data_IF_878132464214
#
_entry.id   IF_878132464214
#
_cell.length_a   1.000
_cell.length_b   1.000
_cell.length_c   1.000
_cell.angle_alpha   90.00
_cell.angle_beta   90.00
_cell.angle_gamma   90.00
#
_symmetry.space_group_name_H-M   'P 1'
#
loop_
_entity.id
_entity.type
_entity.pdbx_description
1 polymer ?
#
# COMPACT_ATOMS: atom_id res chain seq x y z
N UNK A 1 -29.51 -51.48 -6.06
CA UNK A 1 -29.66 -51.17 -5.73
C UNK A 1 -27.85 -51.04 -4.43
N UNK A 2 -26.53 -49.94 -4.77
CA UNK A 2 -26.64 -49.15 -4.22
C UNK A 2 -25.92 -48.27 -5.12
N UNK A 3 -26.95 -46.63 -5.90
CA UNK A 3 -26.05 -45.71 -6.06
C UNK A 3 -25.73 -44.86 -4.69
N UNK A 4 -24.95 -45.20 -3.80
CA UNK A 4 -25.10 -44.55 -1.96
C UNK A 4 -23.71 -44.51 -2.26
N UNK A 5 -22.64 -44.19 -3.07
CA UNK A 5 -21.33 -43.06 -2.61
C UNK A 5 -21.19 -42.48 -3.55
N UNK A 6 -22.03 -42.19 -4.65
CA UNK A 6 -22.29 -40.49 -5.14
C UNK A 6 -22.94 -39.54 -4.29
N UNK A 7 -21.74 -38.96 -3.20
CA UNK A 7 -22.43 -37.99 -2.47
C UNK A 7 -21.45 -37.00 -1.77
N UNK A 8 -19.86 -37.56 -1.76
CA UNK A 8 -19.07 -36.67 -0.66
C UNK A 8 -17.73 -36.96 -1.43
N UNK A 9 -17.41 -36.82 -2.52
CA UNK A 9 -16.33 -36.12 -2.91
C UNK A 9 -16.08 -35.18 -4.28
N UNK A 10 -17.67 -34.70 -4.36
CA UNK A 10 -17.50 -32.51 -4.34
C UNK A 10 -17.26 -32.31 -3.30
N UNK A 11 -15.26 -32.68 -3.02
CA UNK A 11 -14.87 -31.64 -2.47
C UNK A 11 -14.30 -30.65 -3.86
N UNK A 12 -15.30 -29.89 -3.72
CA UNK A 12 -15.14 -28.66 -4.48
C UNK A 12 -14.16 -28.22 -3.46
N UNK A 13 -12.90 -28.95 -4.03
CA UNK A 13 -11.52 -27.50 -4.14
C UNK A 13 -11.59 -26.50 -5.02
N UNK A 14 -12.41 -25.82 -4.42
CA UNK A 14 -12.04 -24.46 -4.36
C UNK A 14 -11.55 -24.53 -3.59
N UNK A 15 -10.25 -24.59 -4.11
CA UNK A 15 -8.92 -23.78 -3.81
C UNK A 15 -9.10 -22.77 -4.14
N UNK A 16 -9.92 -21.42 -3.41
CA UNK A 16 -9.44 -20.43 -3.39
C UNK A 16 -8.04 -20.18 -3.71
N UNK A 17 -8.08 -19.76 -4.79
CA UNK A 17 -6.67 -18.99 -4.61
C UNK A 17 -7.11 -17.78 -4.07
N UNK A 18 -6.63 -17.73 -2.76
CA UNK A 18 -5.79 -16.80 -2.44
C UNK A 18 -4.92 -16.85 -2.75
N UNK A 19 -5.00 -15.74 -4.05
CA UNK A 19 -3.41 -15.23 -4.39
C UNK A 19 -3.09 -14.61 -3.71
N UNK A 20 -1.98 -15.14 -3.16
CA UNK A 20 -1.25 -15.63 -1.75
C UNK A 20 -0.77 -13.64 -1.69
N UNK A 21 -1.34 -13.07 -1.32
CA UNK A 21 -0.73 -11.69 -1.43
C UNK A 21 0.79 -11.38 -0.65
N UNK A 22 1.30 -11.84 -1.82
CA UNK A 22 2.86 -12.24 -1.32
C UNK A 22 3.84 -11.42 -2.26
N UNK A 23 5.08 -11.06 -2.05
CA UNK A 23 5.83 -10.35 -2.72
C UNK A 23 6.85 -11.98 -3.36
N UNK A 24 6.30 -12.31 -4.35
CA UNK A 24 6.90 -13.34 -4.93
C UNK A 24 8.73 -12.92 -5.83
N UNK A 25 8.82 -11.69 -5.94
CA UNK A 25 9.93 -11.14 -5.79
C UNK A 25 10.86 -10.84 -5.11
N UNK A 26 12.07 -11.70 -5.22
CA UNK A 26 13.13 -11.18 -4.17
C UNK A 26 13.60 -9.86 -3.35
N UNK A 27 13.23 -9.15 -4.78
CA UNK A 27 13.51 -7.39 -4.67
C UNK A 27 12.49 -6.70 -4.62
N UNK A 28 10.79 -7.13 -4.21
CA UNK A 28 9.87 -6.02 -4.18
C UNK A 28 10.34 -4.59 -3.86
N UNK A 29 10.71 -3.68 -2.57
CA UNK A 29 10.88 -3.01 -2.18
C UNK A 29 11.80 -2.19 -2.87
N UNK A 30 12.68 -2.41 -3.68
CA UNK A 30 13.71 -1.97 -4.64
C UNK A 30 12.99 -1.85 -5.89
N UNK A 31 12.24 -2.76 -6.64
CA UNK A 31 11.69 -2.88 -7.77
C UNK A 31 11.10 -1.42 -7.65
N UNK A 32 9.84 -1.55 -6.19
CA UNK A 32 8.81 -0.58 -5.91
C UNK A 32 9.58 0.88 -5.96
N UNK A 33 10.22 0.95 -5.03
CA UNK A 33 11.35 2.30 -4.96
C UNK A 33 11.79 2.84 -6.74
N UNK A 34 12.06 1.82 -7.55
CA UNK A 34 12.17 2.07 -9.01
C UNK A 34 11.24 2.34 -9.93
N UNK A 35 9.81 2.28 -9.07
CA UNK A 35 8.44 2.89 -10.13
C UNK A 35 8.05 1.92 -11.17
N UNK A 36 8.51 0.32 -10.43
CA UNK A 36 8.07 -1.10 -11.12
C UNK A 36 6.56 -1.20 -11.40
N UNK A 37 5.99 -0.23 -10.24
CA UNK A 37 3.94 -0.50 -10.05
C UNK A 37 3.47 0.38 -11.28
N UNK A 38 4.27 1.69 -11.40
CA UNK A 38 3.84 2.76 -12.22
C UNK A 38 4.11 2.87 -13.56
N UNK A 39 5.46 1.68 -13.74
CA UNK A 39 6.00 1.12 -15.08
C UNK A 39 4.65 1.11 -15.90
N UNK A 40 5.02 1.48 -17.49
CA UNK A 40 4.39 1.22 -18.34
C UNK A 40 4.59 0.15 -19.05
N UNK A 41 5.99 -0.58 -18.74
CA UNK A 41 6.62 -1.44 -19.53
C UNK A 41 5.83 -3.17 -18.59
N UNK A 42 5.56 -3.18 -17.67
CA UNK A 42 5.03 -4.48 -17.16
C UNK A 42 3.31 -4.41 -17.06
N UNK A 43 2.76 -5.48 -17.15
CA UNK A 43 1.15 -5.18 -17.30
C UNK A 43 0.85 -5.50 -15.95
N UNK A 44 0.03 -5.57 -15.70
CA UNK A 44 -0.93 -5.32 -14.59
C UNK A 44 -0.56 -6.62 -13.71
N UNK A 45 -0.90 -7.67 -14.09
CA UNK A 45 -0.89 -9.17 -14.57
C UNK A 45 1.02 -9.41 -13.58
N UNK A 46 1.64 -9.16 -14.38
CA UNK A 46 3.13 -9.02 -13.74
C UNK A 46 3.33 -8.05 -12.30
N UNK A 47 2.56 -6.90 -12.34
CA UNK A 47 2.91 -6.24 -11.26
C UNK A 47 2.54 -6.64 -10.01
N UNK A 48 1.24 -7.12 -10.00
CA UNK A 48 0.75 -8.54 -9.12
C UNK A 48 1.53 -9.99 -8.79
N UNK A 49 1.87 -10.30 -9.82
CA UNK A 49 2.47 -11.89 -10.25
C UNK A 49 3.92 -11.25 -9.33
N UNK A 50 4.74 -10.58 -9.30
CA UNK A 50 5.51 -10.31 -8.66
C UNK A 50 5.95 -9.68 -6.90
N UNK A 51 4.56 -8.09 -7.21
CA UNK A 51 4.88 -7.78 -5.77
C UNK A 51 3.40 -7.39 -5.61
N UNK A 52 2.37 -7.85 -5.47
CA UNK A 52 1.56 -7.49 -5.41
C UNK A 52 1.29 -6.81 -4.11
N UNK A 53 1.73 -7.11 -2.89
CA UNK A 53 1.48 -6.90 -1.67
C UNK A 53 2.60 -5.82 -1.91
N UNK A 54 3.77 -5.29 -2.17
CA UNK A 54 4.12 -4.26 -1.98
C UNK A 54 3.98 -3.03 -3.43
N UNK A 55 3.45 -3.56 -3.79
CA UNK A 55 2.59 -2.46 -4.78
C UNK A 55 1.00 -1.99 -4.40
N UNK A 56 1.32 -2.52 -3.28
CA UNK A 56 -0.30 -1.95 -3.09
C UNK A 56 -1.96 -2.62 -3.78
N UNK A 57 -1.21 -3.78 -4.53
CA UNK A 57 -2.71 -4.86 -5.04
C UNK A 57 -3.66 -5.47 -4.67
N UNK A 58 -3.29 -5.58 -3.50
CA UNK A 58 -3.82 -6.77 -2.47
C UNK A 58 -4.82 -6.02 -1.47
N UNK A 59 -6.12 -6.32 -2.02
CA UNK A 59 -7.11 -5.79 -1.91
C UNK A 59 -7.75 -7.17 -0.64
N UNK A 60 -6.93 -7.32 0.67
CA UNK A 60 -7.53 -8.36 1.24
C UNK A 60 -8.71 -7.53 2.03
N UNK A 61 -10.01 -8.37 1.51
CA UNK A 61 -11.53 -7.27 2.65
C UNK A 61 -11.46 -8.18 3.87
N UNK A 62 -10.41 -7.71 4.70
CA UNK A 62 -10.48 -8.39 6.31
C UNK A 62 -9.59 -7.31 7.29
N UNK A 63 -10.11 -6.52 7.99
CA UNK A 63 -9.38 -5.96 8.74
C UNK A 63 -8.20 -5.11 8.03
N UNK A 64 -8.25 -4.08 7.87
CA UNK A 64 -7.68 -2.60 7.63
C UNK A 64 -7.32 -1.90 9.18
N UNK A 65 -5.94 -2.62 9.81
CA UNK A 65 -5.36 -2.37 10.53
C UNK A 65 -4.42 -1.90 9.70
N UNK A 66 -4.34 -0.89 9.03
CA UNK A 66 -3.18 -0.26 8.50
C UNK A 66 -2.13 0.20 9.77
N UNK A 67 -1.56 -0.84 9.57
CA UNK A 67 0.09 -0.87 10.54
C UNK A 67 0.88 0.05 9.12
N UNK A 68 0.25 1.13 8.24
CA UNK A 68 1.72 1.56 7.91
C UNK A 68 3.00 1.76 9.23
N UNK A 69 3.83 1.30 8.38
CA UNK A 69 5.17 1.77 8.96
C UNK A 69 5.75 3.21 8.60
N UNK A 70 4.38 4.37 9.22
CA UNK A 70 5.05 5.64 8.71
C UNK A 70 5.56 5.92 10.73
N UNK A 71 7.09 6.08 10.43
CA UNK A 71 7.71 6.23 12.41
C UNK A 71 6.64 7.27 12.69
N UNK A 72 6.48 6.65 13.81
CA UNK A 72 5.90 7.87 14.86
C UNK A 72 6.40 9.34 14.50
N UNK A 73 5.78 9.64 13.69
CA UNK A 73 5.41 11.36 12.88
C UNK A 73 4.19 11.54 13.89
N UNK A 74 4.31 11.81 15.26
CA UNK A 74 3.60 12.78 15.96
C UNK A 74 2.91 13.74 14.90
N UNK A 75 1.59 13.53 14.85
CA UNK A 75 0.41 14.30 13.88
C UNK A 75 0.31 15.73 14.44
N UNK A 76 1.26 16.52 14.44
CA UNK A 76 1.72 17.89 15.39
C UNK A 76 3.09 18.62 14.75
N UNK A 77 2.28 20.08 14.22
CA UNK A 77 3.64 20.40 13.92
C UNK A 77 4.84 20.55 14.40
N UNK A 78 6.27 20.41 14.09
CA UNK A 78 7.53 21.23 14.53
C UNK A 78 7.55 22.21 14.35
N UNK A 79 7.60 22.76 13.47
CA UNK A 79 7.70 24.06 13.20
C UNK A 79 7.17 24.92 13.70
N UNK A 80 6.91 26.06 14.61
CA UNK A 80 6.67 27.29 14.84
C UNK A 80 5.69 28.13 13.82
N UNK A 81 6.48 28.36 13.19
CA UNK A 81 6.36 28.72 11.82
C UNK A 81 5.30 28.37 10.58
N UNK A 82 4.60 26.87 11.25
CA UNK A 82 3.39 26.38 10.01
C UNK A 82 2.84 27.65 10.12
N UNK A 83 1.67 28.43 10.68
CA UNK A 83 1.26 29.14 10.05
C UNK A 83 1.26 29.75 9.06
N UNK A 84 2.49 30.82 9.15
CA UNK A 84 2.94 31.65 8.08
C UNK A 84 3.42 30.75 6.73
N UNK A 85 4.21 29.59 7.28
CA UNK A 85 4.22 28.95 5.75
C UNK A 85 3.40 28.21 4.86
N UNK A 86 2.18 27.71 5.58
CA UNK A 86 0.82 27.45 5.17
C UNK A 86 0.60 28.04 4.86
N UNK A 87 0.38 30.18 4.77
CA UNK A 87 -0.22 30.92 4.22
C UNK A 87 0.41 31.34 3.15
N UNK A 88 1.80 30.63 3.20
CA UNK A 88 2.77 31.30 2.16
C UNK A 88 2.79 30.07 1.15
N UNK A 89 2.12 28.85 1.13
CA UNK A 89 1.72 27.69 0.40
C UNK A 89 2.72 26.41 0.40
N UNK A 90 3.29 26.80 1.50
CA UNK A 90 4.12 25.52 1.76
C UNK A 90 3.89 23.97 1.77
N UNK A 91 2.51 24.15 2.01
CA UNK A 91 1.74 22.46 1.89
C UNK A 91 1.57 22.07 0.40
N UNK A 92 1.59 23.17 -0.63
CA UNK A 92 1.46 23.03 -1.98
C UNK A 92 2.77 23.16 -2.70
N UNK A 93 3.74 23.11 -1.74
CA UNK A 93 4.98 23.46 -2.95
C UNK A 93 5.76 22.50 -3.30
N UNK A 94 5.84 23.08 -4.72
CA UNK A 94 6.99 21.55 -5.25
C UNK A 94 8.10 21.68 -4.88
N UNK A 95 8.90 22.26 -3.94
CA UNK A 95 10.01 22.50 -3.96
C UNK A 95 10.56 21.52 -2.37
N UNK A 96 9.06 21.04 -1.18
CA UNK A 96 9.01 20.44 -0.61
C UNK A 96 8.33 19.18 -0.58
N UNK A 97 9.20 18.04 -0.33
CA UNK A 97 8.74 16.74 -0.39
C UNK A 97 7.73 16.83 0.79
N UNK A 98 6.79 15.52 0.24
CA UNK A 98 5.33 15.20 1.29
C UNK A 98 6.17 14.51 2.52
N UNK A 99 7.14 14.14 2.76
CA UNK A 99 8.48 13.32 4.03
C UNK A 99 8.09 14.80 4.56
N UNK A 100 9.12 15.80 3.82
CA UNK A 100 9.63 17.12 4.83
C UNK A 100 8.42 17.88 5.14
N UNK A 101 7.18 18.30 4.59
CA UNK A 101 5.96 18.95 4.80
C UNK A 101 5.15 18.03 5.92
N UNK A 102 5.12 16.78 6.08
CA UNK A 102 4.98 15.79 7.24
C UNK A 102 5.80 15.85 8.47
N UNK A 103 6.85 16.13 8.25
CA UNK A 103 7.71 16.15 9.24
C UNK A 103 7.96 17.88 9.68
N UNK A 104 7.31 18.51 9.41
CA UNK A 104 7.35 20.44 9.86
C UNK A 104 6.32 20.32 10.12
N UNK A 105 5.12 20.20 9.12
CA UNK A 105 3.84 21.29 9.71
C UNK A 105 2.72 19.83 9.25
N UNK A 106 2.69 18.85 10.06
CA UNK A 106 1.60 17.77 9.34
C UNK A 106 0.41 18.10 9.52
N UNK A 107 0.09 18.89 10.62
CA UNK A 107 -1.47 18.94 11.51
C UNK A 107 -2.04 20.44 10.38
N UNK A 108 -0.74 21.13 10.20
CA UNK A 108 -1.35 22.39 9.67
C UNK A 108 -1.58 22.75 8.15
N UNK A 109 -0.78 20.95 7.58
CA UNK A 109 -0.97 20.59 6.00
C UNK A 109 -1.95 19.57 5.98
N UNK A 110 -2.64 19.03 6.61
CA UNK A 110 -3.61 18.21 6.58
C UNK A 110 -2.88 16.59 6.33
N UNK A 111 -1.78 16.57 6.35
CA UNK A 111 -0.92 15.07 6.20
C UNK A 111 -1.21 13.79 7.29
N UNK A 112 -2.23 14.71 8.31
CA UNK A 112 -2.71 13.83 9.09
C UNK A 112 -4.12 14.65 9.30
#
# INVERSE_FOLDING_TARGET
MAYSTILITIALFLTTSVESCTNSGTNCANWVANGFCKSPYYTYSQKVAYCALSCGYCTSSTSSTSTTTTGSSSCTNSASACSSWVANGFCSSTFYTTAQKTAYCASSCGLC
#
